data_IF_287562013637
#
_entry.id   IF_287562013637
#
_cell.length_a   1.000
_cell.length_b   1.000
_cell.length_c   1.000
_cell.angle_alpha   90.00
_cell.angle_beta   90.00
_cell.angle_gamma   90.00
#
_symmetry.space_group_name_H-M   'P 1'
#
loop_
_entity.id
_entity.type
_entity.pdbx_description
1 polymer ?
#
# COMPACT_ATOMS: atom_id res chain seq x y z
N UNK A 1 -10.49 -33.02 -1.02
CA UNK A 1 -10.17 -31.51 -1.97
C UNK A 1 -11.09 -31.56 -2.54
N UNK A 2 -12.00 -30.04 -1.85
CA UNK A 2 -12.85 -29.97 -2.86
C UNK A 2 -12.55 -28.94 -4.42
N UNK A 3 -13.62 -29.76 -5.54
CA UNK A 3 -13.38 -28.98 -6.90
C UNK A 3 -14.37 -28.05 -6.84
N UNK A 4 -14.01 -26.88 -6.08
CA UNK A 4 -14.70 -26.08 -6.42
C UNK A 4 -14.66 -24.63 -6.83
N UNK A 5 -12.60 -24.54 -7.08
CA UNK A 5 -12.75 -23.36 -7.59
C UNK A 5 -12.89 -22.94 -8.60
N UNK A 6 -12.89 -21.41 -8.59
CA UNK A 6 -13.26 -20.79 -10.00
C UNK A 6 -11.76 -19.90 -10.02
N UNK A 7 -11.38 -19.97 -11.77
CA UNK A 7 -10.30 -18.93 -11.72
C UNK A 7 -11.00 -18.46 -13.10
N UNK A 8 -10.56 -16.94 -12.52
CA UNK A 8 -11.11 -15.37 -13.57
C UNK A 8 -9.41 -15.04 -13.88
N UNK A 9 -9.47 -13.90 -14.48
CA UNK A 9 -8.21 -13.41 -14.92
C UNK A 9 -8.22 -11.99 -15.04
N UNK A 10 -6.89 -11.58 -14.27
CA UNK A 10 -6.73 -10.20 -14.83
C UNK A 10 -5.59 -9.68 -15.30
N UNK A 11 -5.74 -8.74 -15.79
CA UNK A 11 -4.15 -7.74 -16.38
C UNK A 11 -3.43 -7.07 -15.28
N UNK A 12 -1.92 -6.90 -15.59
CA UNK A 12 -1.14 -6.30 -13.95
C UNK A 12 -1.77 -5.15 -14.11
N UNK A 13 -1.64 -4.40 -15.71
CA UNK A 13 -1.45 -2.59 -15.75
C UNK A 13 -2.76 -2.57 -16.49
N UNK A 14 -3.97 -2.20 -15.57
CA UNK A 14 -5.19 -2.10 -16.39
C UNK A 14 -5.95 -1.29 -15.42
N UNK A 15 -6.97 -0.51 -15.97
CA UNK A 15 -7.47 0.63 -15.31
C UNK A 15 -9.00 -0.15 -15.03
N UNK A 16 -9.29 -1.38 -16.27
CA UNK A 16 -10.84 -2.10 -16.02
C UNK A 16 -10.70 -2.89 -14.68
N UNK A 17 -9.46 -3.59 -14.50
CA UNK A 17 -9.31 -4.62 -13.45
C UNK A 17 -8.23 -3.93 -12.12
N UNK A 18 -8.03 -2.56 -12.40
CA UNK A 18 -7.85 -1.50 -10.66
C UNK A 18 -6.14 -2.23 -10.96
N UNK A 19 -5.39 -2.56 -11.77
CA UNK A 19 -4.11 -2.77 -11.58
C UNK A 19 -3.44 -1.73 -11.88
N UNK A 20 -2.03 -1.64 -11.80
CA UNK A 20 -1.03 -0.21 -12.59
C UNK A 20 0.25 -0.56 -12.35
N UNK A 21 0.64 -2.30 -12.35
CA UNK A 21 1.94 -3.16 -13.19
C UNK A 21 2.71 -2.83 -10.98
N UNK A 22 2.08 -2.50 -10.13
CA UNK A 22 2.61 -3.00 -9.14
C UNK A 22 2.15 -4.06 -8.40
N UNK A 23 2.22 -5.19 -8.05
CA UNK A 23 1.70 -6.25 -7.40
C UNK A 23 1.26 -5.55 -5.43
N UNK A 24 0.00 -6.40 -5.10
CA UNK A 24 0.26 -6.22 -3.56
C UNK A 24 1.26 -6.55 -2.59
N UNK A 25 2.07 -7.94 -3.42
CA UNK A 25 3.02 -8.17 -2.98
C UNK A 25 4.58 -6.91 -3.19
N UNK A 26 3.81 -6.35 -3.91
CA UNK A 26 5.60 -4.77 -3.57
C UNK A 26 6.55 -4.89 -4.71
N UNK A 27 6.28 -6.00 -5.53
CA UNK A 27 7.32 -5.60 -6.49
C UNK A 27 6.45 -5.25 -8.27
N UNK A 28 7.23 -5.01 -8.85
CA UNK A 28 6.80 -4.53 -10.62
C UNK A 28 6.25 -5.64 -10.96
N UNK A 29 5.31 -5.75 -11.65
CA UNK A 29 5.08 -6.88 -12.62
C UNK A 29 4.53 -6.71 -13.81
N UNK A 30 4.21 -7.64 -14.74
CA UNK A 30 3.23 -7.44 -16.32
C UNK A 30 2.64 -8.98 -16.36
N UNK A 31 2.31 -8.67 -17.49
CA UNK A 31 0.95 -10.41 -17.82
C UNK A 31 2.20 -11.04 -18.15
N UNK A 32 3.26 -11.14 -18.42
CA UNK A 32 4.12 -12.63 -18.05
C UNK A 32 4.39 -12.98 -16.92
N UNK A 33 4.38 -12.46 -15.81
CA UNK A 33 4.65 -12.93 -14.33
C UNK A 33 3.57 -14.49 -14.43
N UNK A 34 4.22 -15.36 -13.61
CA UNK A 34 3.69 -16.78 -13.69
C UNK A 34 2.80 -16.59 -12.13
N UNK A 35 1.65 -15.45 -12.34
CA UNK A 35 1.12 -15.31 -10.78
C UNK A 35 -0.22 -15.38 -10.32
N UNK A 36 -0.85 -15.62 -9.74
CA UNK A 36 -2.13 -15.48 -9.45
C UNK A 36 -2.12 -14.44 -8.10
N UNK A 37 -3.72 -14.57 -7.87
CA UNK A 37 -4.01 -14.04 -6.45
C UNK A 37 -5.31 -14.48 -5.60
N UNK A 38 -4.98 -15.15 -4.64
CA UNK A 38 -5.98 -15.55 -3.26
C UNK A 38 -6.73 -14.52 -3.18
N UNK A 39 -8.05 -14.71 -2.55
CA UNK A 39 -8.74 -14.20 -1.59
C UNK A 39 -7.54 -13.28 -0.57
N UNK A 40 -8.03 -11.27 -0.83
CA UNK A 40 -7.29 -10.92 -0.02
C UNK A 40 -7.97 -10.71 1.69
N UNK A 41 -8.74 -10.66 2.11
CA UNK A 41 -9.53 -10.90 3.25
C UNK A 41 -9.09 -12.26 3.69
N UNK A 42 -9.10 -13.23 2.61
CA UNK A 42 -8.27 -14.70 3.49
C UNK A 42 -7.55 -14.76 3.79
N UNK A 43 -6.28 -13.96 2.89
CA UNK A 43 -4.82 -13.75 3.24
C UNK A 43 -4.59 -13.07 4.65
N UNK A 44 -5.12 -11.62 4.47
CA UNK A 44 -4.99 -11.18 5.95
C UNK A 44 -5.74 -11.33 6.90
N UNK A 45 -6.91 -12.29 7.07
CA UNK A 45 -7.51 -12.77 8.46
C UNK A 45 -6.53 -13.94 9.12
N UNK A 46 -5.76 -14.61 8.38
CA UNK A 46 -4.57 -15.14 9.23
C UNK A 46 -4.01 -14.98 10.06
N UNK A 47 -3.24 -13.18 9.84
CA UNK A 47 -2.69 -12.71 10.20
C UNK A 47 -2.98 -11.31 11.23
N UNK A 48 -4.53 -11.43 11.25
CA UNK A 48 -5.02 -10.35 12.02
C UNK A 48 -5.22 -8.97 11.59
N UNK A 49 -5.68 -9.06 10.49
CA UNK A 49 -5.38 -7.74 8.97
C UNK A 49 -3.84 -7.45 9.01
N UNK A 50 -2.97 -7.78 9.74
CA UNK A 50 -1.77 -7.45 9.29
C UNK A 50 -1.26 -7.96 7.65
N UNK A 51 -1.17 -6.50 7.24
CA UNK A 51 -0.69 -6.73 5.93
C UNK A 51 0.48 -7.53 5.29
N UNK A 52 1.76 -7.09 6.37
CA UNK A 52 2.75 -7.33 6.12
C UNK A 52 3.38 -8.45 6.64
N UNK A 53 2.75 -9.29 7.27
CA UNK A 53 2.84 -10.59 8.08
C UNK A 53 2.56 -11.67 6.97
N UNK A 54 0.75 -11.04 6.58
CA UNK A 54 0.28 -11.49 5.01
C UNK A 54 1.48 -11.16 4.20
N UNK A 55 1.49 -10.42 3.68
CA UNK A 55 2.36 -10.07 2.35
C UNK A 55 3.92 -11.22 2.72
N UNK A 56 4.34 -11.01 3.83
CA UNK A 56 5.69 -12.14 3.81
C UNK A 56 5.11 -13.68 3.74
N UNK A 57 3.84 -13.65 4.53
CA UNK A 57 3.93 -15.46 4.16
C UNK A 57 3.09 -16.13 3.25
N UNK A 58 2.65 -14.77 2.01
CA UNK A 58 1.57 -15.68 1.03
C UNK A 58 2.36 -15.32 -0.21
N UNK A 59 3.59 -14.10 -0.47
CA UNK A 59 4.38 -13.13 -1.42
C UNK A 59 5.11 -14.57 -2.15
N UNK A 60 4.82 -14.79 -3.32
CA UNK A 60 5.73 -15.92 -4.12
C UNK A 60 5.33 -17.55 -3.39
N UNK A 61 4.65 -17.76 -2.49
CA UNK A 61 4.26 -19.21 -2.63
C UNK A 61 3.76 -19.55 -3.87
N UNK A 62 4.63 -21.14 -4.21
CA UNK A 62 3.90 -21.97 -5.26
C UNK A 62 2.72 -22.73 -4.73
N UNK A 63 2.07 -22.57 -5.63
CA UNK A 63 0.89 -23.60 -6.23
C UNK A 63 0.83 -24.29 -7.20
N UNK A 64 0.35 -25.56 -7.10
CA UNK A 64 -0.27 -26.64 -8.53
C UNK A 64 -1.51 -26.46 -8.66
N UNK A 65 -2.16 -25.96 -9.82
CA UNK A 65 -3.41 -25.43 -9.93
C UNK A 65 -3.93 -26.41 -11.22
N UNK A 66 -4.77 -27.36 -11.02
CA UNK A 66 -5.44 -27.95 -11.67
C UNK A 66 -6.81 -27.94 -12.62
N UNK A 67 -7.14 -27.30 -13.74
CA UNK A 67 -8.45 -27.78 -14.04
C UNK A 67 -8.99 -28.84 -14.62
N UNK A 68 -10.47 -28.73 -15.24
CA UNK A 68 -11.43 -29.61 -14.83
C UNK A 68 -10.83 -30.58 -16.26
N UNK A 69 -10.32 -30.29 -16.90
CA UNK A 69 -9.86 -31.37 -18.14
C UNK A 69 -8.36 -31.84 -17.98
N UNK A 70 -7.85 -31.80 -16.64
CA UNK A 70 -6.42 -32.40 -16.05
C UNK A 70 -5.57 -31.54 -16.66
N UNK A 71 -5.24 -30.15 -17.34
CA UNK A 71 -4.11 -29.63 -17.08
C UNK A 71 -3.75 -28.88 -16.22
N UNK A 72 -1.94 -29.06 -15.74
CA UNK A 72 -2.06 -28.70 -14.44
C UNK A 72 -1.00 -27.47 -15.10
N UNK A 73 -0.84 -26.36 -14.54
CA UNK A 73 0.54 -25.52 -14.13
C UNK A 73 0.84 -25.01 -12.53
N UNK A 74 2.08 -24.43 -12.41
CA UNK A 74 2.71 -23.84 -11.09
C UNK A 74 2.89 -22.76 -11.28
N UNK A 75 1.88 -21.82 -10.54
CA UNK A 75 1.86 -20.19 -10.79
C UNK A 75 2.51 -20.18 -8.68
N UNK A 76 2.41 -18.86 -9.14
CA UNK A 76 3.01 -18.34 -7.45
C UNK A 76 2.01 -17.19 -6.93
N UNK A 77 1.55 -17.08 -6.04
CA UNK A 77 1.00 -15.94 -5.37
C UNK A 77 1.74 -14.79 -5.70
N UNK A 78 1.35 -14.00 -6.25
CA UNK A 78 1.66 -12.62 -6.93
C UNK A 78 0.60 -11.57 -7.09
N UNK A 79 -0.25 -11.58 -6.25
CA UNK A 79 -0.91 -10.32 -5.80
C UNK A 79 -2.13 -10.72 -4.86
N UNK A 80 -3.07 -10.09 -4.88
CA UNK A 80 -4.37 -10.31 -3.77
C UNK A 80 -5.56 -10.03 -4.75
N UNK A 81 -6.56 -10.61 -4.32
CA UNK A 81 -8.02 -10.82 -5.42
C UNK A 81 -8.76 -9.85 -4.26
N UNK A 82 -9.49 -8.81 -5.24
CA UNK A 82 -10.69 -7.90 -4.44
C UNK A 82 -11.83 -9.19 -4.06
N UNK A 83 -12.19 -9.19 -2.75
CA UNK A 83 -13.18 -9.88 -2.24
C UNK A 83 -14.75 -9.97 -2.35
N UNK A 84 -14.88 -8.85 -3.34
CA UNK A 84 -16.33 -8.32 -3.97
C UNK A 84 -16.40 -9.40 -5.19
N UNK A 85 -15.63 -9.63 -5.96
CA UNK A 85 -15.52 -10.79 -7.15
C UNK A 85 -14.92 -11.99 -6.75
N UNK A 86 -14.74 -12.76 -5.38
CA UNK A 86 -14.77 -13.85 -5.11
C UNK A 86 -16.03 -14.15 -4.55
N UNK A 87 -15.88 -15.32 -5.59
CA UNK A 87 -17.11 -16.38 -5.87
C UNK A 87 -17.04 -17.54 -4.90
N UNK A 88 -16.29 -18.17 -4.18
CA UNK A 88 -15.93 -19.29 -3.00
C UNK A 88 -14.47 -18.94 -2.74
N UNK A 89 -14.33 -19.94 -1.64
CA UNK A 89 -13.02 -19.29 -0.78
C UNK A 89 -11.74 -20.39 -1.69
N UNK A 90 -12.40 -20.97 -2.33
CA UNK A 90 -11.17 -21.30 -3.52
C UNK A 90 -10.73 -20.35 -4.58
N UNK A 91 -11.45 -19.78 -4.85
CA UNK A 91 -11.42 -18.55 -6.17
C UNK A 91 -10.07 -17.83 -6.10
N UNK A 92 -9.64 -17.91 -7.09
CA UNK A 92 -8.25 -17.29 -7.71
C UNK A 92 -8.67 -16.40 -8.67
N UNK A 93 -7.77 -15.52 -8.89
CA UNK A 93 -7.91 -14.31 -10.37
C UNK A 93 -5.93 -14.68 -10.52
N UNK A 94 -6.21 -15.03 -11.69
CA UNK A 94 -4.92 -15.79 -12.45
C UNK A 94 -3.93 -14.43 -13.50
N UNK A 95 -2.77 -14.11 -13.34
CA UNK A 95 -2.56 -13.36 -14.58
C UNK A 95 -2.81 -13.36 -15.64
N UNK A 96 -3.19 -12.66 -16.30
CA UNK A 96 -3.80 -12.96 -18.09
C UNK A 96 -2.82 -13.84 -18.44
N UNK A 97 -1.66 -14.18 -18.86
CA UNK A 97 -0.62 -14.13 -19.83
C UNK A 97 -0.87 -15.89 -19.05
N UNK A 98 -1.02 -16.32 -17.72
CA UNK A 98 -1.03 -17.68 -17.52
C UNK A 98 -2.34 -18.11 -17.44
N UNK A 99 -3.19 -17.24 -17.47
CA UNK A 99 -5.07 -18.02 -17.58
C UNK A 99 -4.85 -18.80 -19.31
N UNK A 100 -4.70 -17.80 -20.26
CA UNK A 100 -4.39 -18.10 -21.38
C UNK A 100 -3.98 -19.32 -21.47
N UNK A 101 -2.99 -19.79 -21.09
CA UNK A 101 -2.30 -21.41 -21.06
C UNK A 101 -3.11 -22.08 -20.42
N UNK A 102 -3.96 -21.55 -19.25
CA UNK A 102 -4.81 -22.77 -18.34
C UNK A 102 -6.26 -22.38 -19.34
N UNK A 103 -6.61 -21.66 -20.05
CA UNK A 103 -7.69 -21.29 -20.21
C UNK A 103 -7.70 -21.99 -22.16
N UNK A 104 -6.47 -22.23 -22.60
CA UNK A 104 -6.47 -22.49 -24.08
C UNK A 104 -6.57 -21.32 -24.90
N UNK A 105 -6.55 -20.06 -25.07
CA UNK A 105 -6.84 -19.08 -25.88
C UNK A 105 -7.20 -17.97 -25.06
N UNK A 106 -6.65 -16.37 -25.92
CA UNK A 106 -6.69 -15.51 -25.35
C UNK A 106 -8.69 -15.43 -25.56
N UNK A 107 -8.90 -13.92 -24.21
CA UNK A 107 -10.16 -14.25 -23.76
C UNK A 107 -9.96 -12.33 -23.36
N UNK A 108 -10.81 -11.78 -23.96
CA UNK A 108 -11.41 -10.23 -23.23
C UNK A 108 -12.41 -10.40 -22.95
N UNK A 109 -13.13 -11.07 -22.37
CA UNK A 109 -14.07 -11.50 -21.73
C UNK A 109 -14.60 -11.72 -20.02
N UNK A 110 -14.63 -11.29 -19.66
CA UNK A 110 -14.43 -11.43 -18.01
C UNK A 110 -15.15 -12.41 -17.55
N UNK A 111 -16.60 -12.81 -18.41
CA UNK A 111 -17.28 -14.08 -18.03
C UNK A 111 -16.19 -15.39 -18.58
N UNK A 112 -15.61 -15.47 -18.83
CA UNK A 112 -14.92 -16.56 -19.63
C UNK A 112 -13.81 -16.83 -18.09
N UNK A 113 -14.08 -18.49 -17.26
CA UNK A 113 -14.06 -18.12 -15.82
C UNK A 113 -13.32 -19.66 -16.04
N UNK A 114 -13.08 -19.99 -15.45
CA UNK A 114 -12.80 -22.14 -15.27
C UNK A 114 -13.34 -22.33 -14.21
N UNK A 115 -14.05 -23.09 -14.26
CA UNK A 115 -15.10 -23.80 -13.31
C UNK A 115 -14.21 -24.95 -12.63
N UNK A 116 -14.70 -25.16 -11.44
CA UNK A 116 -14.71 -27.01 -10.75
C UNK A 116 -12.99 -27.00 -10.65
N UNK A 117 -12.30 -25.87 -10.96
CA UNK A 117 -10.65 -26.47 -10.95
C UNK A 117 -10.35 -26.69 -9.56
N UNK A 118 -9.23 -27.52 -9.37
CA UNK A 118 -8.93 -27.61 -8.00
C UNK A 118 -7.17 -26.86 -7.77
N UNK A 119 -7.13 -26.56 -6.60
CA UNK A 119 -5.39 -26.37 -6.35
C UNK A 119 -4.86 -26.48 -5.17
N UNK A 120 -3.00 -26.76 -4.74
CA UNK A 120 -3.13 -26.33 -3.69
C UNK A 120 -1.76 -25.85 -3.72
N UNK A 121 -1.09 -25.56 -2.42
CA UNK A 121 0.16 -24.75 -1.90
C UNK A 121 1.24 -26.04 -2.31
N UNK A 122 2.22 -25.94 -2.52
CA UNK A 122 3.19 -27.32 -2.68
C UNK A 122 4.44 -26.91 -1.35
N UNK A 123 4.09 -25.81 -0.92
CA UNK A 123 5.40 -25.66 0.13
C UNK A 123 6.42 -24.96 -0.15
N UNK A 124 6.18 -24.84 -1.55
CA UNK A 124 7.83 -24.27 -2.39
C UNK A 124 7.50 -23.06 -2.12
N UNK A 125 8.36 -21.81 -2.26
CA UNK A 125 8.40 -20.21 -2.57
C UNK A 125 9.29 -19.88 -3.64
N UNK A 126 8.99 -19.18 -4.46
CA UNK A 126 10.06 -18.53 -5.50
C UNK A 126 10.40 -17.07 -4.90
N UNK A 127 11.75 -16.91 -4.76
CA UNK A 127 12.48 -15.87 -3.97
C UNK A 127 12.74 -14.78 -4.68
N UNK A 128 12.31 -14.61 -6.03
CA UNK A 128 11.76 -13.47 -6.67
C UNK A 128 10.85 -12.75 -6.36
N UNK A 129 9.81 -13.35 -6.15
CA UNK A 129 8.30 -13.44 -6.20
C UNK A 129 7.87 -13.00 -4.44
N UNK A 130 8.78 -12.95 -3.44
CA UNK A 130 8.86 -12.42 -1.89
C UNK A 130 8.42 -11.11 -2.07
N UNK A 131 7.98 -10.98 -1.11
CA UNK A 131 7.41 -9.49 -0.63
C UNK A 131 8.36 -8.35 -0.65
N UNK A 132 8.41 -7.53 -1.77
CA UNK A 132 9.28 -6.32 -2.52
C UNK A 132 10.39 -6.62 -2.47
N UNK A 133 10.75 -7.81 -3.33
CA UNK A 133 11.47 -8.53 -4.32
C UNK A 133 12.23 -7.50 -5.08
N UNK A 134 13.17 -6.92 -4.80
CA UNK A 134 13.37 -5.92 -6.21
C UNK A 134 14.09 -6.62 -7.44
N UNK A 135 14.32 -7.62 -7.34
CA UNK A 135 14.87 -8.84 -8.87
C UNK A 135 14.25 -8.52 -9.91
N UNK A 136 14.62 -7.86 -10.92
CA UNK A 136 14.17 -7.97 -12.44
C UNK A 136 13.15 -8.72 -12.57
N UNK A 137 11.81 -9.02 -12.81
CA UNK A 137 10.83 -10.03 -13.35
C UNK A 137 11.38 -10.08 -14.84
N UNK A 138 11.96 -9.48 -15.17
CA UNK A 138 12.02 -9.22 -16.94
C UNK A 138 12.46 -10.62 -17.36
N UNK A 139 11.40 -11.60 -18.12
CA UNK A 139 12.11 -12.83 -18.96
C UNK A 139 11.71 -13.72 -18.33
N UNK A 140 10.53 -14.19 -18.33
CA UNK A 140 10.15 -15.27 -17.51
C UNK A 140 9.75 -16.08 -18.77
N UNK A 141 10.75 -17.17 -19.43
CA UNK A 141 10.54 -18.86 -19.89
C UNK A 141 10.18 -19.53 -18.94
N UNK A 142 8.97 -20.21 -19.30
CA UNK A 142 8.87 -21.56 -18.68
C UNK A 142 9.47 -22.22 -18.03
N UNK A 143 9.31 -23.59 -17.18
CA UNK A 143 10.05 -23.99 -16.45
C UNK A 143 11.06 -25.44 -17.07
N UNK A 144 12.82 -25.03 -16.51
CA UNK A 144 13.38 -26.35 -16.34
C UNK A 144 14.10 -26.61 -14.95
N UNK A 145 13.66 -27.48 -13.72
CA UNK A 145 14.75 -27.77 -12.58
C UNK A 145 15.71 -28.22 -12.74
N UNK A 146 16.21 -28.80 -12.05
CA UNK A 146 17.23 -27.97 -10.58
C UNK A 146 17.89 -27.01 -10.33
N UNK A 147 18.03 -26.54 -9.15
CA UNK A 147 18.99 -26.50 -8.40
C UNK A 147 20.64 -25.69 -8.80
N UNK A 148 20.88 -24.74 -8.23
CA UNK A 148 22.72 -24.78 -7.82
C UNK A 148 22.31 -23.66 -6.35
N UNK A 149 22.96 -24.20 -5.56
CA UNK A 149 23.38 -23.41 -4.28
C UNK A 149 24.60 -22.46 -4.53
N UNK A 150 24.80 -21.35 -3.73
CA UNK A 150 25.53 -20.48 -3.51
C UNK A 150 25.42 -19.84 -2.38
N UNK A 151 25.97 -20.02 -1.15
CA UNK A 151 27.20 -19.33 -0.37
C UNK A 151 27.36 -17.47 -0.22
N UNK A 152 27.45 -17.12 1.26
CA UNK A 152 27.26 -15.99 1.91
C UNK A 152 29.07 -15.41 1.49
N UNK A 153 28.63 -14.10 1.24
CA UNK A 153 29.94 -13.09 2.12
C UNK A 153 29.16 -11.83 2.61
N UNK A 154 29.50 -11.77 4.03
CA UNK A 154 30.01 -10.67 4.55
C UNK A 154 30.58 -9.79 4.54
N UNK A 155 30.49 -8.37 4.45
CA UNK A 155 31.11 -7.38 4.67
C UNK A 155 30.72 -5.96 5.91
N UNK A 156 31.26 -5.60 6.73
CA UNK A 156 30.65 -4.39 7.69
C UNK A 156 31.76 -3.53 7.08
N UNK A 157 31.53 -1.72 7.21
CA UNK A 157 32.40 -1.15 7.76
C UNK A 157 31.19 -0.31 9.01
N UNK A 158 31.96 0.04 10.44
CA UNK A 158 31.97 0.18 11.25
C UNK A 158 32.68 2.12 10.91
N UNK A 159 32.03 3.06 11.87
CA UNK A 159 32.96 4.14 12.58
C UNK A 159 32.25 5.48 12.00
N UNK A 160 31.68 6.58 13.19
CA UNK A 160 32.30 6.87 14.11
C UNK A 160 30.95 7.88 14.25
N UNK A 161 31.23 8.55 15.88
CA UNK A 161 29.90 9.44 16.05
C UNK A 161 30.79 10.18 16.62
N UNK A 162 29.96 11.57 16.53
CA UNK A 162 30.88 13.02 17.30
C UNK A 162 29.59 13.93 17.47
N UNK A 163 29.27 14.50 18.97
CA UNK A 163 28.57 14.72 19.54
C UNK A 163 29.54 16.49 19.29
N UNK A 164 28.16 17.56 19.20
CA UNK A 164 28.60 18.82 19.76
C UNK A 164 27.28 19.77 19.67
N UNK A 165 27.05 20.93 20.52
CA UNK A 165 25.96 21.18 21.48
C UNK A 165 25.21 22.42 20.19
N UNK A 166 24.54 22.79 21.36
CA UNK A 166 23.37 24.16 21.28
C UNK A 166 24.14 25.20 20.38
N UNK A 167 23.12 25.87 19.46
CA UNK A 167 22.53 27.35 19.51
C UNK A 167 21.71 27.78 18.94
N UNK A 168 20.54 28.42 18.97
CA UNK A 168 19.21 28.53 18.39
C UNK A 168 19.07 29.05 17.25
N UNK A 169 18.05 28.15 15.82
CA UNK A 169 17.93 28.91 14.46
C UNK A 169 16.47 29.79 14.64
N UNK A 170 16.88 31.06 13.93
CA UNK A 170 16.20 31.66 13.09
C UNK A 170 15.57 31.08 11.84
N UNK A 171 14.44 31.67 11.34
CA UNK A 171 13.49 30.27 10.55
C UNK A 171 14.02 30.28 9.23
N UNK A 172 14.90 29.32 8.92
CA UNK A 172 15.28 28.81 7.76
C UNK A 172 15.85 27.29 7.64
N UNK A 173 14.93 26.85 8.30
CA UNK A 173 15.04 24.90 8.20
C UNK A 173 14.41 24.07 7.95
N UNK A 174 12.90 24.26 7.67
CA UNK A 174 12.40 23.56 7.72
C UNK A 174 12.17 22.40 6.20
N UNK A 175 13.09 23.14 5.32
CA UNK A 175 12.90 22.36 3.72
C UNK A 175 14.23 21.37 3.79
N UNK A 176 14.87 22.02 4.50
CA UNK A 176 16.51 21.67 4.92
C UNK A 176 16.22 19.86 5.51
N UNK A 177 15.34 20.02 6.46
CA UNK A 177 15.47 18.93 7.61
C UNK A 177 15.13 17.58 6.83
N UNK A 178 13.62 17.78 6.01
CA UNK A 178 12.73 17.37 5.15
C UNK A 178 13.49 16.38 4.12
N UNK A 179 14.35 17.46 3.31
CA UNK A 179 15.37 17.26 1.95
C UNK A 179 16.26 16.04 3.13
N UNK A 180 16.81 16.12 3.66
CA UNK A 180 18.27 15.84 4.77
C UNK A 180 17.40 14.31 4.99
N UNK A 181 15.94 14.10 5.25
CA UNK A 181 15.37 12.83 5.47
C UNK A 181 15.37 12.17 4.29
N UNK A 182 15.37 12.57 3.25
CA UNK A 182 15.46 12.07 1.89
C UNK A 182 13.93 11.95 1.18
N UNK A 183 12.83 13.22 1.45
CA UNK A 183 12.10 13.68 0.96
C UNK A 183 11.80 14.65 -0.32
N UNK A 184 11.44 14.72 -0.87
CA UNK A 184 11.92 14.89 -2.19
C UNK A 184 9.81 15.95 -2.62
N UNK A 185 9.24 14.96 -2.05
CA UNK A 185 7.54 15.63 -2.05
C UNK A 185 7.29 16.08 -0.82
N UNK A 186 5.99 17.06 -1.75
CA UNK A 186 5.39 17.91 -0.55
C UNK A 186 5.89 19.09 -0.01
N UNK A 187 7.36 19.24 -0.62
CA UNK A 187 7.93 20.31 0.01
C UNK A 187 7.47 21.75 -0.66
N UNK A 188 7.73 22.93 0.46
CA UNK A 188 7.40 23.75 0.34
C UNK A 188 6.16 24.13 0.36
N UNK A 189 5.61 25.00 0.04
CA UNK A 189 4.09 25.46 0.01
C UNK A 189 3.14 24.76 -0.56
N UNK A 190 2.62 24.02 -0.47
CA UNK A 190 1.17 23.44 -1.66
C UNK A 190 0.27 23.63 -1.58
N UNK A 191 0.32 24.38 -2.46
CA UNK A 191 -1.40 25.12 -3.00
C UNK A 191 -2.57 24.49 -3.46
N UNK A 192 -3.78 25.25 -3.85
CA UNK A 192 -4.53 24.56 -4.78
C UNK A 192 -5.49 23.39 -4.01
N UNK A 193 -4.41 23.00 -3.18
CA UNK A 193 -5.15 21.51 -2.01
C UNK A 193 -6.52 21.53 -2.38
N UNK A 194 -7.28 20.08 -2.39
CA UNK A 194 -8.67 20.13 -1.67
C UNK A 194 -8.55 19.21 -0.59
N UNK A 195 -9.38 19.86 0.62
CA UNK A 195 -9.67 18.79 1.85
C UNK A 195 -10.50 18.01 1.74
N UNK A 196 -10.54 16.86 1.73
CA UNK A 196 -11.77 15.88 2.06
C UNK A 196 -11.68 14.84 3.61
N UNK A 197 -12.53 13.96 3.58
CA UNK A 197 -12.75 13.56 5.14
C UNK A 197 -13.14 12.00 5.14
N UNK A 198 -12.46 11.59 5.96
CA UNK A 198 -12.79 10.21 6.79
C UNK A 198 -12.44 9.67 8.19
N UNK A 199 -13.51 8.73 8.33
CA UNK A 199 -13.52 8.20 9.15
C UNK A 199 -12.38 6.87 9.34
N UNK A 200 -11.53 6.97 10.75
CA UNK A 200 -10.82 6.08 10.67
C UNK A 200 -10.85 4.59 10.91
N UNK A 201 -12.59 4.22 10.94
CA UNK A 201 -12.94 2.94 11.02
C UNK A 201 -14.00 2.61 11.09
N UNK A 202 -14.21 2.73 9.44
CA UNK A 202 -15.51 2.79 8.67
C UNK A 202 -15.09 2.38 7.08
N UNK A 203 -15.83 0.63 7.17
CA UNK A 203 -15.88 0.40 5.59
C UNK A 203 -16.53 1.21 4.54
N UNK A 204 -17.10 2.22 4.89
CA UNK A 204 -17.29 3.55 3.57
C UNK A 204 -15.96 4.20 2.95
N UNK A 205 -15.01 4.52 4.34
CA UNK A 205 -13.50 5.03 3.97
C UNK A 205 -12.75 3.73 3.77
N UNK A 206 -13.02 2.70 3.41
CA UNK A 206 -11.95 1.47 3.40
C UNK A 206 -11.07 1.57 4.93
N UNK A 207 -10.89 1.90 6.04
CA UNK A 207 -10.35 1.97 7.41
C UNK A 207 -10.94 1.16 8.25
N UNK A 208 -10.18 0.65 8.74
CA UNK A 208 -10.40 -0.68 9.80
C UNK A 208 -9.65 0.07 11.47
N UNK A 209 -9.24 1.48 11.33
CA UNK A 209 -8.98 1.54 12.99
C UNK A 209 -7.64 1.47 13.29
N UNK A 210 -6.92 0.88 11.94
CA UNK A 210 -5.38 1.08 11.90
C UNK A 210 -5.04 1.90 10.88
N UNK A 211 -3.61 2.88 11.27
CA UNK A 211 -3.71 3.44 9.60
C UNK A 211 -2.65 3.25 9.50
N UNK A 212 -2.51 3.92 7.96
CA UNK A 212 -1.25 3.29 6.59
C UNK A 212 0.23 2.95 8.14
N UNK A 213 0.19 4.16 9.18
CA UNK A 213 1.47 4.31 9.66
C UNK A 213 1.48 3.65 10.50
N UNK A 214 0.89 2.16 10.69
CA UNK A 214 0.84 1.04 11.76
C UNK A 214 0.37 1.39 12.98
N UNK A 215 0.06 2.44 13.47
CA UNK A 215 -0.57 2.25 14.41
C UNK A 215 -2.07 2.14 14.72
N UNK A 216 -2.05 2.38 15.57
CA UNK A 216 -4.14 2.44 15.51
C UNK A 216 -4.59 3.96 16.03
N UNK A 217 -5.64 4.43 15.62
CA UNK A 217 -6.24 5.81 15.58
C UNK A 217 -7.50 5.86 15.80
N UNK A 218 -8.11 7.21 15.95
CA UNK A 218 -9.48 7.50 16.39
C UNK A 218 -9.79 8.37 15.63
N UNK A 219 -10.86 9.06 15.29
CA UNK A 219 -10.94 10.41 14.44
C UNK A 219 -10.75 11.97 15.19
N UNK A 220 -10.66 11.56 16.63
CA UNK A 220 -10.21 12.67 17.32
C UNK A 220 -8.23 13.16 17.17
N UNK A 221 -7.77 11.93 16.33
CA UNK A 221 -6.63 12.27 15.95
C UNK A 221 -6.73 13.52 15.01
N UNK A 222 -5.47 14.76 15.85
CA UNK A 222 -5.03 15.36 14.96
C UNK A 222 -4.12 15.15 13.69
N UNK A 223 -4.59 14.09 12.59
CA UNK A 223 -4.31 13.69 11.46
C UNK A 223 -4.52 13.54 10.26
N UNK A 224 -4.09 13.77 9.35
CA UNK A 224 -4.41 13.39 7.93
C UNK A 224 -3.57 12.42 7.12
N UNK A 225 -3.82 12.43 5.75
CA UNK A 225 -3.30 11.34 4.61
C UNK A 225 -3.08 12.43 3.59
N UNK A 226 -2.05 12.57 2.84
CA UNK A 226 -1.34 12.88 1.99
C UNK A 226 -1.44 11.69 0.99
N UNK A 227 -1.33 11.97 -0.29
CA UNK A 227 -0.96 10.98 -2.10
C UNK A 227 -0.27 10.07 -1.05
N UNK A 228 -0.28 8.75 -1.39
CA UNK A 228 0.05 7.26 -0.84
C UNK A 228 1.16 6.76 -2.13
N UNK A 229 0.59 7.81 -3.51
CA UNK A 229 1.80 7.55 -4.52
C UNK A 229 2.97 8.17 -4.55
N UNK A 230 2.63 9.44 -4.33
CA UNK A 230 3.47 10.81 -3.69
C UNK A 230 4.62 10.07 -2.65
N UNK A 231 3.94 9.72 -1.76
CA UNK A 231 5.02 8.91 -0.27
C UNK A 231 5.71 7.80 -0.90
N UNK A 232 4.93 6.87 -1.19
CA UNK A 232 6.17 5.93 -1.78
C UNK A 232 7.14 6.36 -3.07
N UNK A 233 6.53 7.41 -4.05
CA UNK A 233 7.55 7.27 -5.21
C UNK A 233 9.20 7.98 -4.67
N UNK A 234 8.92 8.83 -3.40
CA UNK A 234 10.27 9.62 -3.00
C UNK A 234 11.88 8.84 -2.41
N UNK A 235 10.84 7.02 -2.43
CA UNK A 235 11.63 6.42 -1.69
C UNK A 235 11.38 4.87 -2.58
N UNK A 236 11.43 5.03 -3.74
CA UNK A 236 10.81 3.83 -4.91
C UNK A 236 10.49 2.96 -4.06
N UNK A 237 9.05 3.60 -3.85
CA UNK A 237 7.97 2.56 -3.30
C UNK A 237 8.13 1.67 -2.05
N UNK A 238 9.44 2.12 -1.16
CA UNK A 238 9.64 1.16 0.09
C UNK A 238 8.96 2.00 0.90
N UNK A 239 7.73 1.02 1.19
CA UNK A 239 6.81 1.33 2.34
C UNK A 239 7.40 1.61 3.76
N UNK A 240 8.04 0.89 3.93
CA UNK A 240 8.97 1.01 5.60
C UNK A 240 9.59 2.17 5.47
N UNK A 241 10.73 2.56 4.33
CA UNK A 241 11.11 3.88 4.29
C UNK A 241 10.32 5.26 4.12
N UNK A 242 8.98 5.03 3.21
CA UNK A 242 8.78 5.80 3.40
C UNK A 242 7.43 6.06 4.73
N UNK A 243 7.51 5.26 5.44
CA UNK A 243 6.17 5.55 6.50
C UNK A 243 7.22 5.92 7.63
N UNK A 244 8.44 5.74 7.83
CA UNK A 244 9.76 6.42 8.27
C UNK A 244 9.79 7.45 8.32
N UNK A 245 9.66 8.33 7.19
CA UNK A 245 9.88 9.34 6.52
C UNK A 245 9.39 10.30 6.73
N UNK A 246 7.97 10.10 6.42
CA UNK A 246 5.97 10.43 6.08
C UNK A 246 5.60 10.45 7.73
N UNK A 247 5.56 9.58 8.50
CA UNK A 247 4.47 9.43 9.77
C UNK A 247 4.79 10.06 10.67
N UNK A 248 3.99 10.88 11.15
CA UNK A 248 4.39 11.93 11.76
C UNK A 248 4.79 13.03 11.99
N UNK A 249 5.15 13.29 10.82
CA UNK A 249 5.55 14.42 10.06
C UNK A 249 4.33 15.87 10.35
N UNK A 250 4.36 16.85 10.99
CA UNK A 250 3.67 17.87 11.40
C UNK A 250 3.65 19.01 10.06
N UNK A 251 2.85 19.21 9.47
CA UNK A 251 1.57 20.22 8.70
C UNK A 251 1.29 21.32 9.49
N UNK A 252 1.03 22.43 8.86
CA UNK A 252 0.06 23.47 8.58
C UNK A 252 -0.24 23.93 7.64
N UNK A 253 -1.28 23.97 8.18
CA UNK A 253 -3.06 23.62 6.66
C UNK A 253 -3.90 24.71 7.31
N UNK A 254 -3.99 25.80 5.89
CA UNK A 254 -4.68 26.91 6.50
C UNK A 254 -6.21 27.07 4.84
N UNK A 255 -7.03 26.97 4.89
CA UNK A 255 -7.89 27.17 4.34
C UNK A 255 -8.27 28.35 3.87
N UNK A 256 -8.85 28.69 2.70
CA UNK A 256 -9.15 30.05 1.79
C UNK A 256 -9.98 31.14 2.98
N UNK A 257 -10.78 30.67 3.80
CA UNK A 257 -11.44 31.63 4.77
C UNK A 257 -10.35 32.23 6.03
N UNK A 258 -9.28 31.21 6.50
CA UNK A 258 -8.01 31.68 7.01
C UNK A 258 -8.06 30.90 8.06
N UNK A 259 -8.79 29.59 8.07
CA UNK A 259 -8.72 28.83 9.30
C UNK A 259 -7.42 28.31 9.15
N UNK A 260 -6.64 27.98 10.33
CA UNK A 260 -5.96 27.14 10.46
C UNK A 260 -5.53 26.07 11.28
N UNK A 261 -5.10 24.66 10.99
CA UNK A 261 -4.17 23.81 11.94
C UNK A 261 -3.29 23.15 12.28
N UNK A 262 -2.85 22.63 12.88
CA UNK A 262 -1.29 21.77 12.66
C UNK A 262 -2.39 20.44 12.73
N UNK A 263 -1.85 19.51 12.32
CA UNK A 263 -2.06 18.30 12.19
C UNK A 263 -0.36 17.26 11.51
N UNK A 264 -0.98 16.00 11.90
CA UNK A 264 0.50 15.52 11.48
C UNK A 264 -0.22 13.80 10.36
N UNK A 265 0.78 13.77 9.71
CA UNK A 265 0.29 12.87 8.44
C UNK A 265 0.52 11.08 9.83
N UNK A 266 -1.05 11.04 9.76
CA UNK A 266 -1.34 9.32 10.27
C UNK A 266 -1.23 8.37 9.33
N UNK A 267 -2.18 8.63 8.32
CA UNK A 267 -2.49 7.87 7.38
C UNK A 267 -1.79 8.36 5.79
N UNK A 268 -2.25 7.44 4.86
CA UNK A 268 -2.08 7.70 3.08
C UNK A 268 -3.21 7.60 2.78
N UNK A 269 -3.51 8.69 1.17
CA UNK A 269 -4.71 8.67 0.76
C UNK A 269 -4.47 7.88 -0.72
N UNK A 270 -5.76 7.12 -0.91
CA UNK A 270 -5.76 6.26 -1.98
C UNK A 270 -5.98 7.05 -3.72
N UNK A 271 -4.66 7.23 -4.38
CA UNK A 271 -4.69 8.58 -5.49
C UNK A 271 -5.85 8.38 -6.50
N UNK A 272 -6.66 7.67 -6.20
CA UNK A 272 -7.67 7.10 -7.08
C UNK A 272 -8.75 8.41 -6.36
N UNK A 273 -8.61 9.25 -5.65
CA UNK A 273 -9.11 9.92 -4.90
C UNK A 273 -8.87 11.16 -4.94
N UNK A 274 -7.29 11.17 -5.14
CA UNK A 274 -6.53 12.40 -4.81
C UNK A 274 -6.94 13.34 -6.65
N UNK A 275 -7.40 14.71 -6.26
CA UNK A 275 -8.17 14.99 -7.39
C UNK A 275 -6.99 16.44 -7.50
N UNK A 276 -5.89 16.58 -6.88
CA UNK A 276 -4.75 17.78 -7.08
C UNK A 276 -3.73 16.89 -6.38
N UNK A 277 -2.19 17.09 -6.47
CA UNK A 277 -1.38 16.82 -6.11
C UNK A 277 -1.22 17.39 -4.83
N UNK A 278 -1.95 18.37 -4.26
CA UNK A 278 -1.44 18.74 -2.88
C UNK A 278 -2.72 18.18 -2.02
N UNK A 279 -3.70 17.43 -2.19
CA UNK A 279 -5.22 16.75 -1.80
C UNK A 279 -4.74 16.71 -0.64
N UNK A 280 -4.92 16.22 0.13
CA UNK A 280 -5.24 15.78 1.71
C UNK A 280 -6.97 15.22 1.80
N UNK A 281 -6.56 13.46 2.67
CA UNK A 281 -7.37 13.51 3.40
C UNK A 281 -7.57 13.19 4.57
N UNK A 282 -8.84 14.36 5.67
CA UNK A 282 -8.41 14.76 6.78
C UNK A 282 -8.91 13.81 7.60
N UNK A 283 -8.53 13.24 9.07
CA UNK A 283 -9.29 12.35 9.62
C UNK A 283 -10.50 13.58 10.26
N UNK A 284 -12.04 12.85 10.13
CA UNK A 284 -12.85 13.76 10.07
C UNK A 284 -13.34 14.48 11.65
N UNK A 285 -12.69 14.26 12.50
CA UNK A 285 -12.77 15.22 14.01
C UNK A 285 -12.15 16.64 13.62
N UNK A 286 -10.81 16.11 12.80
CA UNK A 286 -9.78 17.47 12.21
C UNK A 286 -10.45 18.33 11.45
N UNK A 287 -11.34 17.53 10.42
CA UNK A 287 -11.69 18.11 9.37
C UNK A 287 -12.83 18.94 9.90
N UNK A 288 -13.94 19.14 10.67
CA UNK A 288 -14.83 19.64 11.41
C UNK A 288 -14.46 20.92 11.64
N UNK A 289 -12.70 20.83 12.34
CA UNK A 289 -12.03 22.26 12.47
C UNK A 289 -12.16 23.88 11.28
N UNK A 290 -11.53 22.62 10.46
CA UNK A 290 -11.36 23.16 9.11
C UNK A 290 -12.29 23.91 8.32
N UNK A 291 -13.15 23.03 8.28
CA UNK A 291 -14.71 23.41 7.57
C UNK A 291 -15.62 24.07 8.32
N UNK A 292 -15.43 24.28 9.79
CA UNK A 292 -15.92 25.32 10.54
C UNK A 292 -17.60 24.71 11.24
N UNK A 293 -17.95 23.46 10.99
CA UNK A 293 -18.63 22.22 11.53
C UNK A 293 -18.42 20.37 10.77
N UNK A 294 -19.34 19.97 11.43
CA UNK A 294 -19.36 18.56 11.43
C UNK A 294 -19.84 18.26 10.07
N UNK A 295 -20.01 17.54 9.47
CA UNK A 295 -20.67 17.08 8.23
C UNK A 295 -20.65 15.55 7.89
N UNK A 296 -21.78 14.64 7.27
CA UNK A 296 -21.73 13.21 7.00
C UNK A 296 -22.10 13.43 5.50
N UNK A 297 -21.81 14.29 4.82
CA UNK A 297 -21.77 14.15 3.07
C UNK A 297 -20.28 14.68 2.85
N UNK A 298 -20.30 13.83 1.70
CA UNK A 298 -18.64 13.37 1.31
C UNK A 298 -18.50 13.66 0.21
N UNK A 299 -19.69 14.67 -0.13
CA UNK A 299 -19.06 15.92 -1.29
C UNK A 299 -18.58 17.20 -0.42
N UNK A 300 -18.84 17.46 1.03
CA UNK A 300 -18.28 18.57 1.51
C UNK A 300 -16.93 18.57 1.91
N UNK A 301 -16.33 19.35 0.97
CA UNK A 301 -14.77 19.22 0.43
C UNK A 301 -14.40 21.04 1.15
N UNK A 302 -13.42 21.49 1.59
CA UNK A 302 -12.44 22.65 1.28
C UNK A 302 -11.71 22.39 0.25
N UNK A 303 -11.75 23.67 -1.06
CA UNK A 303 -11.07 23.99 -2.21
C UNK A 303 -9.90 24.93 -1.76
N UNK A 304 -8.91 25.01 -2.56
CA UNK A 304 -8.25 26.38 -2.62
C UNK A 304 -7.09 26.35 -1.37
N UNK A 305 -7.62 25.23 -0.16
CA UNK A 305 -6.42 25.43 0.55
C UNK A 305 -5.20 24.86 0.53
N UNK A 306 -4.24 25.61 1.33
CA UNK A 306 -2.82 25.43 1.22
C UNK A 306 -2.58 24.91 2.87
N UNK A 307 -0.95 24.07 2.27
CA UNK A 307 -0.50 23.63 3.41
C UNK A 307 1.12 23.21 3.37
N UNK A 308 1.78 23.18 4.54
CA UNK A 308 3.48 22.82 4.39
C UNK A 308 3.70 21.84 5.35
N UNK A 309 4.74 21.24 5.40
CA UNK A 309 5.35 20.77 6.33
C UNK A 309 6.29 21.03 6.99
N UNK A 310 6.24 21.53 8.30
CA UNK A 310 7.14 22.30 9.01
C UNK A 310 8.70 21.86 9.27
N UNK A 311 9.24 20.12 8.41
CA UNK A 311 10.35 19.72 9.31
C UNK A 311 9.74 18.76 10.53
N UNK A 312 8.97 19.20 11.41
CA UNK A 312 8.56 18.45 12.48
C UNK A 312 7.96 17.23 13.10
N UNK A 313 8.39 16.46 13.59
CA UNK A 313 8.18 15.22 13.48
C UNK A 313 7.33 14.72 15.47
N UNK A 314 6.55 14.69 15.43
CA UNK A 314 5.66 13.76 16.60
C UNK A 314 6.24 12.54 16.91
N UNK A 315 6.57 12.22 17.75
CA UNK A 315 7.62 11.10 18.38
C UNK A 315 6.43 9.76 18.78
N UNK A 316 5.10 10.16 19.16
CA UNK A 316 3.80 9.32 19.25
C UNK A 316 3.45 8.38 17.69
N UNK A 317 3.64 9.53 16.63
CA UNK A 317 3.11 9.05 15.69
C UNK A 317 4.18 9.00 14.57
N UNK A 318 5.54 8.53 15.17
CA UNK A 318 6.07 7.25 14.23
C UNK A 318 5.53 6.64 13.58
N UNK A 319 6.53 5.76 12.99
CA UNK A 319 5.91 4.47 12.00
C UNK A 319 6.19 3.35 13.34
N UNK A 320 4.74 2.76 13.20
CA UNK A 320 4.67 1.31 13.99
C UNK A 320 4.82 1.74 15.88
N UNK A 321 4.76 3.27 15.98
CA UNK A 321 4.49 3.64 17.29
C UNK A 321 3.69 2.53 18.16
N UNK A 322 4.23 2.16 19.10
CA UNK A 322 3.67 1.32 20.32
C UNK A 322 2.79 2.32 21.36
N UNK A 323 3.24 3.52 21.28
CA UNK A 323 2.67 4.10 22.41
C UNK A 323 1.24 4.41 22.29
N UNK A 324 0.80 4.36 23.55
CA UNK A 324 -1.02 4.43 23.69
C UNK A 324 -1.65 5.78 22.97
N UNK A 325 -2.32 5.81 22.51
CA UNK A 325 -2.29 7.37 21.67
C UNK A 325 -3.59 8.17 22.53
N UNK A 326 -3.72 7.97 24.26
CA UNK A 326 -4.82 7.66 24.50
C UNK A 326 -4.59 10.04 24.74
N UNK A 327 -5.80 10.44 24.65
CA UNK A 327 -5.64 11.70 25.12
C UNK A 327 -5.27 13.03 24.59
N UNK A 328 -5.83 12.47 23.64
CA UNK A 328 -5.79 13.93 21.96
C UNK A 328 -6.92 15.10 22.77
N UNK A 329 -7.24 15.79 23.55
CA UNK A 329 -8.30 16.71 24.28
C UNK A 329 -7.50 18.72 24.66
#
# INVERSE_FOLDING_TARGET
MGADAILSWYDTNSGRDSTNGNSWCGFPYDNSVPGFAPSLNTMLANFDGDYESAAKAYCGLEAEITTPDGRTVTLYVADAFDDTWVRTPASLDIIHGSFESLYGSYTDNKNNVVKNASWRFTGRRNERLTFKSTDSLGGWATPDSPASTMTSTTSIPTTVQTSATDTAPTPSSSANALTQAGISGFLGNNTNAILSWYDTNSGRDSTNGNSWCGFPYSNDLPGFAPSLRTMLSNFNYDYETAARAYCGLEAVITTPDGRTATMYIADAFDDTWVITPSSLDIIHGSFAQLYGSWTDNKLDVVKNAHWQLTGRRNARLTFKSKNSLGGWS
#
